data_IF_750186388049
#
_entry.id   IF_750186388049
#
_cell.length_a   1.000
_cell.length_b   1.000
_cell.length_c   1.000
_cell.angle_alpha   90.00
_cell.angle_beta   90.00
_cell.angle_gamma   90.00
#
_symmetry.space_group_name_H-M   'P 1'
#
loop_
_entity.id
_entity.type
_entity.pdbx_description
1 polymer ?
#
# COMPACT_ATOMS: atom_id res chain seq x y z
N UNK A 1 0.79 48.80 1.93
CA UNK A 1 0.85 47.51 1.63
C UNK A 1 0.71 46.65 0.70
N UNK A 2 -0.16 47.79 -0.40
CA UNK A 2 -0.81 47.32 -1.76
C UNK A 2 -2.00 47.32 -2.00
N UNK A 3 -2.79 46.90 -2.79
CA UNK A 3 -4.56 46.43 -2.99
C UNK A 3 -4.87 45.35 -2.68
N UNK A 4 -5.93 44.96 -2.04
CA UNK A 4 -6.59 43.49 -2.43
C UNK A 4 -7.19 43.15 -3.83
N UNK A 5 -6.66 42.16 -4.47
CA UNK A 5 -6.85 41.63 -5.90
C UNK A 5 -8.09 41.39 -6.25
N UNK A 6 -8.76 41.03 -5.51
CA UNK A 6 -10.82 41.20 -5.52
C UNK A 6 -11.52 42.06 -5.25
N UNK A 7 -10.94 43.13 -4.39
CA UNK A 7 -11.77 44.08 -4.27
C UNK A 7 -11.60 45.39 -4.38
N UNK A 8 -10.31 45.38 -4.96
CA UNK A 8 -9.31 46.96 -5.08
C UNK A 8 -9.01 47.71 -4.00
N UNK A 9 -9.30 47.43 -2.88
CA UNK A 9 -9.45 48.19 -1.61
C UNK A 9 -7.77 48.11 -1.44
N UNK A 10 -7.10 49.69 -0.81
CA UNK A 10 -5.85 49.42 0.03
C UNK A 10 -5.89 48.70 1.45
N UNK A 11 -4.89 47.60 1.19
CA UNK A 11 -4.64 46.73 2.78
C UNK A 11 -4.06 47.70 3.71
N UNK A 12 -4.51 47.63 4.11
CA UNK A 12 -3.89 48.67 5.85
C UNK A 12 -3.21 48.06 7.20
N UNK A 13 -2.49 47.90 7.51
CA UNK A 13 -1.94 47.49 8.70
C UNK A 13 -2.20 48.48 10.01
N UNK A 14 -2.59 48.30 11.05
CA UNK A 14 -1.85 49.35 12.05
C UNK A 14 -1.47 48.12 13.15
N UNK A 15 0.05 48.44 13.81
CA UNK A 15 0.28 48.24 14.53
C UNK A 15 0.43 48.55 15.97
N UNK A 16 -0.18 48.24 16.97
CA UNK A 16 -0.16 48.98 18.45
C UNK A 16 0.73 48.44 19.54
N UNK A 17 1.46 49.22 20.37
CA UNK A 17 2.46 48.73 21.51
C UNK A 17 1.40 50.00 22.36
N UNK A 18 2.44 49.20 23.76
CA UNK A 18 1.96 50.21 25.01
C UNK A 18 2.98 51.69 25.30
N UNK A 19 4.55 51.12 24.28
CA UNK A 19 5.19 52.40 23.99
C UNK A 19 5.86 52.31 22.67
N UNK A 20 5.91 53.92 22.99
CA UNK A 20 6.49 54.26 20.98
C UNK A 20 7.82 53.24 20.85
N UNK A 21 8.40 52.93 21.84
CA UNK A 21 9.31 51.94 21.22
C UNK A 21 9.09 51.00 20.66
N UNK A 22 8.60 50.50 21.30
CA UNK A 22 7.60 48.75 21.15
C UNK A 22 6.77 49.12 19.81
N UNK A 23 6.25 50.17 19.68
CA UNK A 23 5.11 50.83 18.04
C UNK A 23 6.54 50.43 17.26
N UNK A 24 7.65 51.49 17.29
CA UNK A 24 8.81 51.22 16.51
C UNK A 24 9.58 49.87 15.64
N UNK A 25 9.65 49.47 17.18
CA UNK A 25 10.22 47.73 17.21
C UNK A 25 9.55 46.50 15.91
N UNK A 26 8.11 46.88 16.38
CA UNK A 26 6.92 46.37 15.36
C UNK A 26 6.71 46.78 13.94
N UNK A 27 6.75 48.21 14.26
CA UNK A 27 6.70 48.84 12.41
C UNK A 27 7.83 48.08 11.65
N UNK A 28 8.75 48.60 12.53
CA UNK A 28 10.28 48.25 11.29
C UNK A 28 10.54 46.48 10.66
N UNK A 29 10.09 45.59 11.94
CA UNK A 29 9.71 44.39 11.86
C UNK A 29 9.03 44.36 10.91
N UNK A 30 7.84 44.75 10.65
CA UNK A 30 6.89 44.22 9.58
C UNK A 30 7.36 44.59 8.06
N UNK A 31 7.92 45.91 7.78
CA UNK A 31 8.69 46.72 7.03
C UNK A 31 9.67 45.93 6.38
N UNK A 32 10.65 45.28 7.26
CA UNK A 32 11.43 44.30 7.03
C UNK A 32 10.92 42.88 6.33
N UNK A 33 9.66 42.42 6.70
CA UNK A 33 8.86 41.76 6.48
C UNK A 33 8.65 41.74 5.06
N UNK A 34 8.39 43.36 4.81
CA UNK A 34 7.76 43.75 3.52
C UNK A 34 8.42 43.50 2.36
N UNK A 35 9.73 44.37 2.86
CA UNK A 35 10.61 44.27 1.75
C UNK A 35 11.43 43.21 1.38
N UNK A 36 11.61 42.04 2.30
CA UNK A 36 12.04 40.66 2.50
C UNK A 36 11.09 39.93 1.35
N UNK A 37 10.05 40.38 1.17
CA UNK A 37 8.41 39.58 0.26
C UNK A 37 8.26 38.20 1.44
N UNK A 38 8.86 38.34 2.99
CA UNK A 38 8.43 37.30 3.80
C UNK A 38 6.99 37.49 4.47
N UNK A 39 6.43 39.06 4.35
CA UNK A 39 5.25 39.22 4.66
C UNK A 39 4.12 38.11 4.95
N UNK A 40 3.83 37.33 5.45
CA UNK A 40 2.77 36.93 5.90
C UNK A 40 1.30 37.54 6.23
N UNK A 41 0.32 37.69 5.57
CA UNK A 41 -0.66 38.11 5.53
C UNK A 41 -1.79 37.61 6.87
N UNK A 42 -1.67 37.87 7.94
CA UNK A 42 -2.40 36.71 9.32
C UNK A 42 -4.02 36.59 8.56
N UNK A 43 -3.88 35.23 8.45
CA UNK A 43 -5.81 34.65 7.86
C UNK A 43 -5.91 34.24 9.06
N UNK A 44 -7.63 34.51 9.22
CA UNK A 44 -8.26 33.53 9.82
C UNK A 44 -9.07 32.77 9.80
N UNK A 45 -8.26 32.32 8.50
CA UNK A 45 -8.15 30.61 8.36
C UNK A 45 -8.50 29.57 9.14
N UNK A 46 -9.42 28.98 9.57
CA UNK A 46 -9.46 27.62 10.75
C UNK A 46 -8.90 26.21 9.87
N UNK A 47 -8.25 25.89 10.69
CA UNK A 47 -7.51 24.44 10.16
C UNK A 47 -8.42 23.77 9.32
N UNK A 48 -9.48 23.45 9.83
CA UNK A 48 -10.69 22.68 9.06
C UNK A 48 -10.90 23.25 7.96
N UNK A 49 -11.27 24.34 7.98
CA UNK A 49 -11.64 24.85 6.41
C UNK A 49 -10.67 24.75 5.68
N UNK A 50 -9.41 25.29 5.93
CA UNK A 50 -7.89 24.88 5.19
C UNK A 50 -7.83 23.44 4.11
N UNK A 51 -8.31 22.27 5.22
CA UNK A 51 -8.21 20.73 5.14
C UNK A 51 -9.36 20.56 3.57
N UNK A 52 -10.69 20.86 3.79
CA UNK A 52 -11.27 20.90 2.76
C UNK A 52 -10.93 21.67 1.83
N UNK A 53 -10.84 23.09 1.97
CA UNK A 53 -9.97 23.29 0.17
C UNK A 53 -8.71 22.69 0.00
N UNK A 54 -7.97 22.10 1.12
CA UNK A 54 -6.53 21.47 0.58
C UNK A 54 -7.37 20.39 -0.21
N UNK A 55 -7.76 19.21 0.37
CA UNK A 55 -8.45 17.89 -0.05
C UNK A 55 -9.31 18.27 -1.50
N UNK A 56 -9.97 19.62 -1.66
CA UNK A 56 -10.83 19.51 -2.73
C UNK A 56 -9.86 20.16 -4.07
N UNK A 57 -9.55 21.19 -3.60
CA UNK A 57 -8.24 22.05 -5.24
C UNK A 57 -6.88 21.04 -5.31
N UNK A 58 -6.39 20.61 -3.94
CA UNK A 58 -4.84 19.98 -4.29
C UNK A 58 -4.49 18.54 -4.33
N UNK A 59 -5.16 17.71 -4.10
CA UNK A 59 -5.23 16.44 -4.15
C UNK A 59 -5.83 16.03 -5.64
N UNK A 60 -5.81 16.69 -6.74
CA UNK A 60 -6.21 16.01 -8.07
C UNK A 60 -5.37 15.03 -8.49
N UNK A 61 -3.47 15.09 -8.26
CA UNK A 61 -3.14 13.76 -8.58
C UNK A 61 -3.03 12.20 -7.65
N UNK A 62 -4.00 12.71 -6.54
CA UNK A 62 -4.23 11.29 -6.16
C UNK A 62 -5.10 10.29 -6.21
N UNK A 63 -4.58 9.03 -6.15
CA UNK A 63 -5.64 8.08 -6.44
C UNK A 63 -6.87 8.03 -5.40
N UNK A 64 -8.11 7.98 -5.96
CA UNK A 64 -9.24 7.79 -5.26
C UNK A 64 -9.17 7.45 -3.89
N UNK A 65 -8.81 5.92 -3.59
CA UNK A 65 -8.48 5.18 -2.58
C UNK A 65 -7.90 5.82 -1.62
N UNK A 66 -6.89 6.42 -2.10
CA UNK A 66 -5.80 7.16 -1.27
C UNK A 66 -6.55 8.84 -0.27
N UNK A 67 -6.91 9.38 -1.41
CA UNK A 67 -7.97 10.59 -1.26
C UNK A 67 -9.08 9.83 -0.07
N UNK A 68 -9.81 9.18 -0.24
CA UNK A 68 -10.64 8.77 0.97
C UNK A 68 -9.98 8.24 2.19
N UNK A 69 -8.93 8.02 2.37
CA UNK A 69 -7.95 8.04 3.70
C UNK A 69 -7.80 8.99 3.73
N UNK A 70 -7.05 9.98 3.29
CA UNK A 70 -6.91 11.26 3.93
C UNK A 70 -8.64 12.25 3.98
N UNK A 71 -9.13 11.88 4.00
CA UNK A 71 -10.64 12.57 4.25
C UNK A 71 -11.06 11.96 5.64
N UNK A 72 -11.09 10.51 5.81
CA UNK A 72 -10.93 9.77 6.87
C UNK A 72 -10.45 10.45 7.79
N UNK A 73 -9.00 10.28 8.05
CA UNK A 73 -7.82 11.01 8.55
C UNK A 73 -8.47 12.22 9.03
N UNK A 74 -8.82 12.75 8.39
CA UNK A 74 -9.22 14.48 8.67
C UNK A 74 -10.41 14.72 9.32
N UNK A 75 -11.34 13.88 8.63
CA UNK A 75 -12.71 14.18 9.03
C UNK A 75 -12.62 13.29 10.78
N UNK A 76 -11.95 12.12 10.69
CA UNK A 76 -12.44 11.49 12.16
C UNK A 76 -10.78 11.83 13.50
N UNK A 77 -9.91 12.57 12.64
CA UNK A 77 -8.69 12.17 13.86
C UNK A 77 -8.10 13.61 13.75
N UNK A 78 -8.30 14.25 13.17
CA UNK A 78 -7.86 15.67 12.59
C UNK A 78 -8.57 17.22 13.40
N UNK A 79 -9.76 17.10 12.65
CA UNK A 79 -10.54 17.82 12.80
C UNK A 79 -11.36 18.02 13.44
N UNK A 80 -11.66 16.97 14.98
CA UNK A 80 -12.27 17.04 16.08
C UNK A 80 -11.73 18.13 17.19
N UNK A 81 -10.12 17.92 17.01
CA UNK A 81 -9.30 18.15 17.87
C UNK A 81 -8.64 19.56 17.66
N UNK A 82 -8.69 20.03 16.01
CA UNK A 82 -7.86 20.72 15.60
C UNK A 82 -8.88 21.94 14.58
N UNK A 83 -10.05 21.50 13.82
CA UNK A 83 -10.58 21.86 13.45
C UNK A 83 -10.82 23.54 13.49
N UNK A 84 -10.79 23.73 14.76
CA UNK A 84 -11.20 25.23 15.32
C UNK A 84 -10.47 25.94 15.24
N UNK A 85 -9.02 25.64 15.50
CA UNK A 85 -7.98 26.23 15.36
C UNK A 85 -7.47 27.26 14.47
N UNK A 86 -7.24 28.33 14.30
CA UNK A 86 -6.71 29.38 13.14
C UNK A 86 -5.41 28.58 12.51
N UNK A 87 -4.94 28.75 11.46
CA UNK A 87 -3.74 27.99 10.57
C UNK A 87 -2.81 28.77 11.08
N UNK A 88 -2.76 30.50 11.41
CA UNK A 88 -2.06 31.12 11.85
C UNK A 88 -1.22 30.83 13.24
N UNK A 89 -2.20 30.27 14.04
CA UNK A 89 -1.85 29.83 15.46
C UNK A 89 -2.04 28.61 16.03
N UNK A 90 -1.56 27.54 15.01
CA UNK A 90 -1.47 26.13 15.33
C UNK A 90 0.05 25.87 15.66
N UNK A 91 0.22 25.35 16.12
CA UNK A 91 1.67 25.05 17.00
C UNK A 91 2.06 23.53 17.44
N UNK A 92 3.49 23.18 17.44
CA UNK A 92 3.94 22.11 17.61
C UNK A 92 3.20 21.28 18.76
N UNK A 93 2.61 21.74 19.99
CA UNK A 93 3.21 21.32 20.96
C UNK A 93 1.35 20.71 20.98
N UNK A 94 0.46 21.91 20.64
CA UNK A 94 -1.38 21.48 20.11
C UNK A 94 -1.28 19.75 19.57
N UNK A 95 -0.38 20.13 17.90
CA UNK A 95 -0.15 18.82 17.32
C UNK A 95 0.17 17.40 17.67
N UNK A 96 1.14 18.03 19.32
CA UNK A 96 2.28 16.47 19.71
C UNK A 96 1.15 16.22 20.67
N UNK A 97 0.33 17.19 21.29
CA UNK A 97 -0.92 16.48 22.37
C UNK A 97 -1.90 15.65 21.71
N UNK A 98 -2.31 15.95 20.60
CA UNK A 98 -3.61 15.45 19.93
C UNK A 98 -2.66 13.61 19.59
N UNK A 99 -1.30 13.98 19.00
CA UNK A 99 -0.87 12.46 18.43
C UNK A 99 -0.59 11.88 19.88
N UNK A 100 -0.58 11.95 21.35
CA UNK A 100 -0.26 11.42 22.87
C UNK A 100 -1.91 10.97 22.97
N UNK A 101 -3.17 12.00 22.62
CA UNK A 101 -4.09 11.90 23.09
C UNK A 101 -5.07 10.29 22.01
N UNK A 102 -4.07 10.51 20.68
CA UNK A 102 -4.41 9.39 19.79
C UNK A 102 -3.86 7.81 19.92
N UNK A 103 -2.93 7.86 20.39
CA UNK A 103 -2.15 6.72 20.84
C UNK A 103 -2.50 6.29 22.72
N UNK A 104 -2.63 7.03 23.45
CA UNK A 104 -3.30 6.70 24.78
C UNK A 104 -4.38 6.90 24.93
N UNK A 105 -5.55 7.46 24.60
CA UNK A 105 -6.71 7.51 24.66
C UNK A 105 -7.42 6.49 23.93
N UNK A 106 -6.95 6.63 22.63
CA UNK A 106 -7.51 6.13 21.51
C UNK A 106 -7.15 4.39 20.93
N UNK A 107 -6.18 4.35 21.70
CA UNK A 107 -5.20 3.05 21.08
C UNK A 107 -4.54 2.95 19.65
N UNK A 108 -4.30 4.01 18.99
CA UNK A 108 -4.39 3.91 17.60
C UNK A 108 -2.58 3.65 17.40
N UNK A 109 -2.13 2.79 16.17
CA UNK A 109 -1.02 2.30 16.74
C UNK A 109 -0.54 3.09 16.02
N UNK A 110 1.63 3.62 16.57
CA UNK A 110 2.31 4.56 16.06
C UNK A 110 2.40 4.47 14.59
N UNK A 111 2.15 3.24 13.87
CA UNK A 111 1.75 3.94 12.21
C UNK A 111 0.52 3.89 11.64
N UNK A 112 -0.24 4.52 12.85
CA UNK A 112 -1.68 5.11 12.50
C UNK A 112 -1.27 6.72 12.01
N UNK A 113 -0.77 7.00 13.14
CA UNK A 113 -0.23 8.09 13.90
C UNK A 113 0.49 8.79 12.72
N UNK A 114 1.44 8.06 12.67
CA UNK A 114 2.39 8.51 11.35
C UNK A 114 2.07 8.88 10.33
N UNK A 115 0.76 8.10 9.68
CA UNK A 115 -0.46 8.22 8.80
C UNK A 115 -1.10 9.27 8.60
N UNK A 116 -1.52 9.63 9.38
CA UNK A 116 -2.29 11.08 10.10
C UNK A 116 -1.76 12.05 10.00
N UNK A 117 0.04 12.28 10.81
CA UNK A 117 0.70 13.13 10.63
C UNK A 117 1.53 13.45 8.91
N UNK A 118 0.84 11.87 8.30
CA UNK A 118 1.80 12.61 6.84
C UNK A 118 0.33 13.26 5.94
N UNK A 119 -0.45 13.08 6.12
CA UNK A 119 -1.49 13.66 5.46
C UNK A 119 -2.04 15.19 5.74
N UNK A 120 -1.66 15.84 7.05
CA UNK A 120 -1.98 17.04 8.12
C UNK A 120 -0.69 17.62 7.15
N UNK A 121 0.86 17.00 7.36
CA UNK A 121 2.29 17.38 7.15
C UNK A 121 2.34 18.25 5.57
N UNK A 122 1.11 17.27 4.78
CA UNK A 122 1.04 17.66 3.34
C UNK A 122 0.24 18.96 3.39
N UNK A 123 -0.51 18.68 3.91
CA UNK A 123 -1.73 20.00 3.92
C UNK A 123 -1.13 20.96 4.45
N UNK A 124 -0.24 21.04 5.10
CA UNK A 124 0.19 22.29 5.93
C UNK A 124 1.19 22.96 4.54
N UNK A 125 2.12 21.24 4.56
CA UNK A 125 3.33 22.42 3.43
C UNK A 125 2.54 22.71 2.51
N UNK A 126 1.34 22.73 1.95
CA UNK A 126 0.72 23.34 0.62
C UNK A 126 0.34 24.73 1.38
N UNK A 127 0.01 24.82 2.20
CA UNK A 127 -0.33 26.36 3.37
C UNK A 127 0.73 26.79 3.28
N UNK A 128 1.75 26.49 3.20
CA UNK A 128 3.22 27.14 3.26
C UNK A 128 4.15 28.19 1.74
N UNK A 129 3.64 27.00 1.26
CA UNK A 129 3.85 27.33 -0.52
C UNK A 129 2.91 28.25 -0.93
N UNK A 130 1.64 28.53 -0.24
CA UNK A 130 0.78 29.37 -0.61
C UNK A 130 0.65 30.51 0.81
N UNK A 131 1.84 30.91 1.18
CA UNK A 131 2.20 31.84 1.89
C UNK A 131 0.73 32.23 2.94
N UNK A 132 0.12 30.86 3.32
CA UNK A 132 -0.25 30.95 4.50
C UNK A 132 0.10 30.82 6.18
N UNK A 133 1.51 30.13 5.94
CA UNK A 133 2.36 29.59 6.77
C UNK A 133 3.77 30.15 7.07
N UNK A 134 4.09 30.36 7.77
CA UNK A 134 5.82 30.51 7.63
C UNK A 134 6.66 29.37 7.36
N UNK A 135 6.23 28.87 8.28
CA UNK A 135 7.24 27.40 8.35
C UNK A 135 6.08 26.29 8.89
N UNK A 136 6.42 25.26 8.63
CA UNK A 136 5.40 24.04 9.14
C UNK A 136 5.65 23.84 10.40
N UNK A 137 4.52 23.83 11.45
CA UNK A 137 4.65 23.41 12.76
C UNK A 137 5.25 21.71 13.08
N UNK A 138 4.35 21.12 12.06
CA UNK A 138 4.80 19.76 12.48
C UNK A 138 6.41 19.31 12.21
N UNK A 139 7.01 20.35 11.35
CA UNK A 139 8.76 19.72 11.30
C UNK A 139 9.21 19.69 12.57
N UNK A 140 9.20 20.43 13.77
CA UNK A 140 9.22 20.25 14.99
C UNK A 140 8.25 18.83 16.34
N UNK A 141 7.45 18.12 15.65
CA UNK A 141 6.69 17.09 16.39
C UNK A 141 7.53 15.98 16.23
N UNK A 142 7.65 15.00 17.42
CA UNK A 142 7.75 14.02 17.72
C UNK A 142 7.33 12.87 17.85
N UNK A 143 7.71 11.74 16.53
CA UNK A 143 7.19 10.66 16.15
C UNK A 143 6.68 9.50 16.90
N UNK A 144 6.10 8.80 17.18
CA UNK A 144 6.19 7.46 17.74
C UNK A 144 7.27 6.51 17.19
N UNK A 145 8.11 5.73 18.04
CA UNK A 145 8.92 4.73 17.11
C UNK A 145 7.74 3.80 16.35
N UNK A 146 7.72 3.57 15.45
CA UNK A 146 7.27 2.24 14.82
C UNK A 146 8.69 0.94 14.71
N UNK A 147 8.00 0.08 15.42
CA UNK A 147 8.30 -1.49 14.39
C UNK A 147 8.36 -2.22 13.78
N UNK A 148 9.53 -2.58 13.12
CA UNK A 148 9.37 -3.29 11.94
C UNK A 148 8.56 -4.40 12.32
N UNK A 149 7.31 -4.61 11.45
CA UNK A 149 6.63 -6.02 11.55
C UNK A 149 7.25 -7.05 11.63
N UNK A 150 7.70 -8.38 12.20
CA UNK A 150 8.00 -9.56 11.90
C UNK A 150 7.68 -10.00 10.70
N UNK A 151 8.32 -10.71 9.63
CA UNK A 151 7.57 -11.51 8.69
C UNK A 151 6.81 -12.43 9.41
N UNK A 152 5.86 -12.79 9.07
CA UNK A 152 4.96 -14.34 9.20
C UNK A 152 4.71 -14.18 7.44
N UNK A 153 5.21 -15.53 7.70
CA UNK A 153 5.07 -16.90 6.32
C UNK A 153 5.04 -18.34 7.25
N UNK A 154 4.41 -19.00 6.10
CA UNK A 154 4.03 -20.23 6.19
C UNK A 154 5.44 -21.53 6.16
N UNK A 155 5.81 -22.20 7.20
CA UNK A 155 6.77 -23.12 6.56
C UNK A 155 6.67 -24.71 6.32
N UNK A 156 7.08 -25.62 5.80
CA UNK A 156 6.63 -26.70 4.93
C UNK A 156 4.92 -27.16 5.72
N UNK A 157 5.39 -27.67 6.48
CA UNK A 157 4.25 -28.05 7.71
C UNK A 157 3.31 -27.28 7.71
N UNK A 158 3.31 -25.76 7.78
CA UNK A 158 2.12 -24.91 7.59
C UNK A 158 1.40 -25.43 6.38
N UNK A 159 2.18 -24.97 5.27
CA UNK A 159 2.02 -25.46 3.79
C UNK A 159 1.44 -26.68 3.50
N UNK A 160 1.64 -27.72 4.17
CA UNK A 160 0.84 -28.99 4.20
C UNK A 160 -0.04 -29.05 4.86
N UNK A 161 -0.72 -28.34 5.99
CA UNK A 161 -1.60 -28.16 6.72
C UNK A 161 -2.63 -26.90 6.26
N UNK A 162 -2.09 -25.80 5.51
CA UNK A 162 -3.20 -25.04 4.90
C UNK A 162 -3.71 -25.24 3.38
N UNK A 163 -3.12 -26.54 2.33
CA UNK A 163 -3.14 -27.19 1.55
C UNK A 163 -4.15 -28.30 1.83
N UNK A 164 -4.02 -28.81 2.90
CA UNK A 164 -5.08 -29.52 3.46
C UNK A 164 -6.95 -28.86 4.23
N UNK A 165 -6.61 -27.58 4.42
CA UNK A 165 -7.49 -27.08 4.76
C UNK A 165 -8.21 -26.41 4.22
N UNK A 166 -7.89 -26.22 3.01
CA UNK A 166 -8.46 -25.35 1.76
C UNK A 166 -8.75 -26.46 0.71
N UNK A 167 -8.71 -27.54 0.48
CA UNK A 167 -9.48 -28.74 0.20
C UNK A 167 -11.11 -28.86 0.28
N UNK A 168 -11.84 -28.87 -0.90
CA UNK A 168 -13.16 -28.74 -1.17
C UNK A 168 -13.35 -27.32 -0.43
N UNK A 169 -12.79 -26.40 -0.04
CA UNK A 169 -13.56 -25.16 0.51
C UNK A 169 -13.83 -24.52 -0.72
N UNK A 170 -14.96 -23.50 -0.59
CA UNK A 170 -15.50 -22.63 -1.75
C UNK A 170 -14.74 -22.07 -2.70
N UNK A 171 -13.50 -21.66 -1.71
CA UNK A 171 -12.39 -20.46 -2.30
C UNK A 171 -11.19 -21.35 -2.62
N UNK A 172 -10.91 -22.48 -2.99
CA UNK A 172 -9.83 -23.40 -2.94
C UNK A 172 -9.01 -23.32 -3.82
N UNK A 173 -9.66 -22.91 -4.66
CA UNK A 173 -8.38 -22.04 -6.15
C UNK A 173 -7.94 -21.36 -6.10
N UNK A 174 -8.76 -20.23 -5.50
CA UNK A 174 -8.22 -19.01 -5.38
C UNK A 174 -7.26 -18.68 -4.58
N UNK A 175 -7.47 -19.47 -3.11
CA UNK A 175 -6.79 -19.55 -2.23
C UNK A 175 -5.07 -20.07 -2.90
N UNK A 176 -5.71 -21.07 -3.50
CA UNK A 176 -4.21 -22.39 -4.19
C UNK A 176 -3.47 -21.03 -4.60
N UNK A 177 -3.97 -20.75 -6.15
CA UNK A 177 -3.38 -20.03 -7.04
C UNK A 177 -2.74 -18.75 -6.28
N UNK A 178 -3.24 -17.67 -5.15
CA UNK A 178 -2.36 -17.04 -4.49
C UNK A 178 -1.24 -17.61 -4.11
N UNK A 179 -1.09 -18.86 -3.51
CA UNK A 179 -0.11 -19.27 -2.81
C UNK A 179 0.75 -19.68 -3.92
N UNK A 180 0.79 -20.41 -4.94
CA UNK A 180 1.80 -20.53 -5.55
C UNK A 180 1.98 -19.53 -6.86
N UNK A 181 1.50 -18.10 -6.68
CA UNK A 181 1.56 -16.95 -7.62
C UNK A 181 2.32 -15.45 -6.76
N UNK A 182 2.17 -15.77 -5.59
CA UNK A 182 2.27 -14.67 -4.76
C UNK A 182 1.60 -13.75 -5.19
N UNK A 183 0.54 -13.45 -5.88
CA UNK A 183 -0.39 -12.63 -6.79
C UNK A 183 -0.66 -11.13 -5.36
N UNK A 184 -1.25 -10.00 -5.52
CA UNK A 184 -2.10 -9.40 -4.52
C UNK A 184 -3.38 -9.90 -4.39
N UNK A 185 -3.87 -9.89 -3.48
CA UNK A 185 -5.52 -10.25 -3.79
C UNK A 185 -6.33 -9.33 -4.53
N UNK A 186 -6.21 -8.20 -4.82
CA UNK A 186 -6.70 -7.19 -6.19
C UNK A 186 -6.48 -7.65 -7.69
N UNK A 187 -5.01 -7.92 -7.47
CA UNK A 187 -4.50 -8.59 -8.86
C UNK A 187 -5.01 -10.27 -8.77
N UNK A 188 -5.24 -10.91 -8.24
CA UNK A 188 -6.01 -12.31 -8.51
C UNK A 188 -7.43 -12.03 -8.72
N UNK A 189 -8.00 -11.03 -8.00
CA UNK A 189 -9.56 -11.01 -8.11
C UNK A 189 -9.31 -10.22 -9.39
N UNK A 190 -9.07 -9.80 -9.84
CA UNK A 190 -8.60 -9.03 -11.56
C UNK A 190 -8.06 -9.20 -12.49
N UNK A 191 -7.88 -10.96 -12.24
CA UNK A 191 -7.07 -11.68 -13.21
C UNK A 191 -8.55 -11.72 -14.22
N UNK A 192 -8.57 -12.04 -15.85
CA UNK A 192 -9.09 -12.42 -16.78
C UNK A 192 -8.90 -13.63 -17.50
N UNK A 193 -9.27 -14.36 -18.69
CA UNK A 193 -9.39 -15.36 -19.05
C UNK A 193 -8.27 -14.51 -20.23
N UNK A 194 -8.88 -13.76 -20.53
CA UNK A 194 -7.83 -13.32 -21.89
C UNK A 194 -6.37 -12.90 -21.37
N UNK A 195 -6.33 -12.90 -20.18
CA UNK A 195 -4.74 -13.14 -19.19
C UNK A 195 -3.85 -14.34 -18.81
N UNK A 196 -4.44 -15.70 -19.59
CA UNK A 196 -4.00 -16.81 -19.06
C UNK A 196 -3.78 -17.60 -20.37
N UNK A 197 -3.00 -18.00 -20.47
CA UNK A 197 -1.93 -18.51 -21.47
C UNK A 197 -1.89 -19.99 -21.21
N UNK A 198 -2.72 -20.59 -21.70
CA UNK A 198 -2.77 -22.35 -21.04
C UNK A 198 -1.48 -22.84 -21.96
N UNK A 199 -1.25 -22.98 -22.90
CA UNK A 199 0.18 -22.98 -24.05
C UNK A 199 1.03 -22.72 -23.47
N UNK A 200 1.55 -21.62 -22.96
CA UNK A 200 3.02 -21.00 -22.38
C UNK A 200 2.82 -21.08 -20.27
N UNK A 201 2.17 -21.69 -20.31
CA UNK A 201 1.91 -21.46 -19.33
C UNK A 201 2.02 -20.23 -18.24
N UNK A 202 1.62 -18.85 -18.81
CA UNK A 202 1.26 -17.88 -18.36
C UNK A 202 0.31 -17.17 -18.03
N UNK A 203 0.51 -16.28 -16.79
CA UNK A 203 -0.44 -15.38 -16.40
C UNK A 203 0.48 -13.69 -16.88
N UNK A 204 -0.35 -12.76 -17.49
CA UNK A 204 -0.29 -11.69 -17.54
C UNK A 204 -0.91 -10.56 -16.21
N UNK A 205 -0.19 -9.97 -15.65
CA UNK A 205 -0.75 -9.33 -15.09
C UNK A 205 -0.56 -7.60 -15.37
N UNK A 206 -2.03 -7.12 -15.53
CA UNK A 206 -2.16 -5.72 -16.05
C UNK A 206 -3.10 -5.14 -15.59
N UNK A 207 -3.85 -5.52 -14.79
CA UNK A 207 -4.51 -4.75 -13.66
C UNK A 207 -4.94 -5.13 -12.25
N UNK A 208 -5.62 -4.74 -11.87
CA UNK A 208 -6.25 -5.16 -10.40
C UNK A 208 -7.77 -4.74 -9.91
N UNK A 209 -8.16 -5.59 -9.41
CA UNK A 209 -9.58 -5.07 -8.92
C UNK A 209 -9.64 -4.59 -7.51
N UNK A 210 -10.33 -3.48 -7.53
CA UNK A 210 -10.51 -2.33 -6.30
C UNK A 210 -11.29 -2.15 -5.99
N UNK A 211 -12.10 -1.80 -5.04
CA UNK A 211 -13.53 -1.31 -4.99
C UNK A 211 -12.75 0.11 -3.16
N UNK A 212 -13.18 1.28 -3.78
CA UNK A 212 -13.05 2.79 -2.46
C UNK A 212 -13.83 2.66 -1.76
N UNK A 213 -13.27 3.01 -0.69
CA UNK A 213 -14.50 3.05 0.62
C UNK A 213 -15.25 3.42 -0.04
N UNK A 214 -16.76 3.19 0.67
CA UNK A 214 -18.02 4.51 0.08
C UNK A 214 -18.69 3.77 -1.20
N UNK A 215 -18.11 3.65 -2.14
CA UNK A 215 -18.10 2.78 -3.47
C UNK A 215 -19.07 1.82 -3.60
N UNK A 216 -20.54 1.20 -4.28
CA UNK A 216 -20.74 0.35 -4.27
C UNK A 216 -20.36 -0.75 -5.36
N UNK A 217 -19.54 0.02 -6.59
CA UNK A 217 -19.10 -0.36 -7.54
C UNK A 217 -17.69 -0.79 -7.63
N UNK A 218 -17.36 -1.71 -8.14
CA UNK A 218 -15.91 -2.34 -8.24
C UNK A 218 -15.61 -2.27 -9.59
N UNK A 219 -13.99 -1.56 -9.74
CA UNK A 219 -13.22 -0.27 -10.50
C UNK A 219 -12.10 -1.13 -10.54
N UNK A 220 -11.49 -1.53 -12.33
CA UNK A 220 -9.98 -1.77 -12.63
C UNK A 220 -9.11 -0.97 -12.36
N UNK A 221 -8.22 -0.73 -11.79
CA UNK A 221 -7.20 0.10 -11.13
C UNK A 221 -5.76 -0.45 -12.48
N UNK A 222 -5.44 0.82 -12.38
CA UNK A 222 -3.97 0.33 -13.11
C UNK A 222 -3.12 -0.29 -12.00
N UNK A 223 -2.11 -1.07 -11.73
CA UNK A 223 -1.77 -1.58 -11.05
C UNK A 223 -0.29 -0.61 -10.08
N UNK A 224 -0.42 -0.86 -8.80
CA UNK A 224 -0.23 0.30 -8.08
C UNK A 224 1.71 0.52 -8.14
N UNK A 225 2.17 -0.28 -8.58
CA UNK A 225 3.62 0.20 -9.64
C UNK A 225 3.52 0.33 -10.93
N UNK A 226 2.55 0.57 -11.18
CA UNK A 226 2.25 0.39 -13.28
C UNK A 226 3.40 -0.32 -14.04
N UNK A 227 3.72 -1.47 -13.86
CA UNK A 227 4.24 -2.85 -13.98
C UNK A 227 3.55 -3.53 -14.41
N UNK A 228 3.00 -3.94 -15.80
CA UNK A 228 3.08 -4.99 -15.83
C UNK A 228 3.66 -6.15 -16.38
N UNK A 229 3.44 -7.26 -16.03
CA UNK A 229 4.55 -8.49 -15.66
C UNK A 229 4.00 -9.72 -15.99
N UNK A 230 4.60 -10.67 -16.77
CA UNK A 230 4.22 -11.89 -17.42
C UNK A 230 4.52 -13.40 -16.24
N UNK A 231 3.95 -13.72 -15.53
CA UNK A 231 4.39 -14.59 -14.41
C UNK A 231 4.16 -16.27 -15.09
N UNK A 232 5.24 -16.85 -15.30
CA UNK A 232 5.36 -17.82 -15.20
C UNK A 232 4.62 -19.05 -15.00
N UNK A 233 4.12 -20.01 -14.70
CA UNK A 233 3.66 -20.54 -13.62
C UNK A 233 3.51 -22.04 -13.78
N UNK A 234 3.58 -22.95 -12.53
CA UNK A 234 3.27 -24.41 -12.86
C UNK A 234 2.33 -25.24 -13.33
N UNK A 235 2.07 -26.03 -13.69
CA UNK A 235 1.09 -27.21 -14.24
C UNK A 235 0.12 -27.12 -13.26
N UNK A 236 0.67 -27.42 -11.80
CA UNK A 236 -0.87 -27.21 -10.66
C UNK A 236 -1.64 -26.45 -10.94
N UNK A 237 -0.60 -25.35 -11.15
CA UNK A 237 -1.59 -24.40 -11.49
C UNK A 237 -2.40 -23.98 -12.05
N UNK A 238 -1.99 -24.35 -13.64
CA UNK A 238 -2.51 -24.60 -14.76
C UNK A 238 -3.91 -25.36 -14.48
N UNK A 239 -3.80 -26.64 -13.73
CA UNK A 239 -4.95 -27.17 -13.30
C UNK A 239 -6.05 -26.93 -12.61
N UNK A 240 -5.28 -26.08 -11.40
CA UNK A 240 -6.36 -25.26 -11.20
C UNK A 240 -6.96 -24.39 -11.40
N UNK A 241 -6.72 -23.83 -12.57
CA UNK A 241 -7.78 -22.59 -13.30
C UNK A 241 -8.46 -23.37 -14.69
N UNK A 242 -7.60 -24.93 -15.10
CA UNK A 242 -8.79 -25.10 -15.86
C UNK A 242 -9.96 -26.01 -14.62
N UNK A 243 -9.52 -26.17 -13.84
CA UNK A 243 -10.78 -26.45 -12.91
C UNK A 243 -11.62 -25.40 -12.53
N UNK A 244 -11.33 -24.01 -12.68
CA UNK A 244 -12.11 -22.93 -12.32
C UNK A 244 -12.81 -22.86 -13.51
N UNK A 245 -12.24 -23.07 -14.62
CA UNK A 245 -12.91 -22.69 -16.05
C UNK A 245 -14.13 -23.69 -16.09
N UNK A 246 -14.48 -24.85 -15.77
CA UNK A 246 -15.22 -25.80 -15.34
C UNK A 246 -16.05 -25.58 -14.24
N UNK A 247 -15.93 -25.37 -13.72
CA UNK A 247 -16.73 -24.85 -12.25
C UNK A 247 -17.66 -23.45 -13.01
N UNK A 248 -16.97 -22.72 -13.62
CA UNK A 248 -17.59 -21.29 -14.22
C UNK A 248 -18.74 -21.87 -15.31
N UNK A 249 -18.18 -22.31 -15.94
CA UNK A 249 -19.15 -23.36 -17.21
C UNK A 249 -20.60 -23.57 -16.30
N UNK A 250 -20.31 -24.58 -15.36
CA UNK A 250 -21.21 -25.22 -14.44
C UNK A 250 -22.43 -24.32 -13.74
N UNK A 251 -21.47 -23.02 -13.04
CA UNK A 251 -22.36 -21.79 -12.50
C UNK A 251 -23.10 -21.00 -13.77
N UNK A 252 -22.31 -20.75 -14.58
CA UNK A 252 -23.11 -20.54 -15.95
C UNK A 252 -24.32 -21.21 -16.66
N UNK A 253 -24.44 -22.50 -16.51
CA UNK A 253 -25.37 -23.16 -17.24
C UNK A 253 -26.68 -22.92 -15.88
N UNK A 254 -26.28 -23.26 -14.68
CA UNK A 254 -27.43 -22.66 -13.66
C UNK A 254 -27.98 -21.80 -13.43
N UNK A 255 -26.89 -20.49 -13.52
CA UNK A 255 -27.36 -19.20 -13.34
C UNK A 255 -28.32 -18.82 -14.54
N UNK A 256 -28.27 -19.47 -15.45
CA UNK A 256 -29.06 -18.96 -16.86
C UNK A 256 -28.82 -17.47 -17.55
N UNK A 257 -29.64 -16.90 -17.14
CA UNK A 257 -29.85 -15.41 -17.55
C UNK A 257 -29.21 -14.15 -16.23
N UNK A 258 -29.12 -14.51 -15.25
CA UNK A 258 -28.83 -14.16 -14.19
C UNK A 258 -27.17 -14.21 -14.08
N UNK A 259 -26.65 -14.90 -14.84
CA UNK A 259 -24.90 -15.08 -15.09
C UNK A 259 -24.39 -13.71 -15.86
N UNK A 260 -23.65 -13.11 -15.11
CA UNK A 260 -23.51 -11.86 -15.70
C UNK A 260 -21.61 -11.42 -15.15
N UNK A 261 -20.49 -11.83 -15.89
CA UNK A 261 -18.91 -11.72 -16.82
C UNK A 261 -18.90 -10.87 -17.09
N UNK A 262 -19.11 -9.42 -17.75
CA UNK A 262 -19.08 -8.51 -18.67
C UNK A 262 -17.47 -8.48 -18.78
N UNK A 263 -16.99 -8.46 -17.70
CA UNK A 263 -15.08 -7.79 -17.81
C UNK A 263 -14.17 -9.68 -18.03
N UNK A 264 -14.82 -10.76 -17.95
CA UNK A 264 -14.28 -11.58 -18.72
C UNK A 264 -13.59 -12.38 -17.23
N UNK A 265 -13.75 -12.27 -15.55
CA UNK A 265 -12.98 -12.86 -14.96
C UNK A 265 -12.28 -14.42 -14.51
N UNK A 266 -11.11 -14.23 -14.08
CA UNK A 266 -11.43 -15.61 -13.90
C UNK A 266 -12.31 -16.57 -12.61
N UNK A 267 -11.99 -15.19 -11.77
CA UNK A 267 -12.68 -15.63 -10.30
C UNK A 267 -13.46 -15.20 -10.05
N UNK A 268 -15.03 -15.29 -9.81
CA UNK A 268 -15.98 -15.22 -9.86
C UNK A 268 -17.32 -15.68 -8.62
N UNK A 269 -18.72 -14.92 -8.38
CA UNK A 269 -19.35 -15.47 -7.90
C UNK A 269 -20.20 -16.37 -8.44
N UNK A 270 -21.17 -17.71 -8.14
CA UNK A 270 -22.09 -18.34 -8.85
C UNK A 270 -22.83 -17.95 -10.07
N UNK A 271 -23.13 -16.33 -9.80
CA UNK A 271 -23.75 -15.26 -11.14
C UNK A 271 -22.76 -15.21 -11.56
N UNK A 272 -21.60 -14.84 -11.93
CA UNK A 272 -20.34 -13.93 -12.71
C UNK A 272 -20.34 -12.46 -12.12
N UNK A 273 -20.54 -12.68 -10.93
CA UNK A 273 -20.23 -11.36 -10.33
C UNK A 273 -18.45 -10.91 -9.83
N UNK A 274 -18.37 -10.13 -9.34
CA UNK A 274 -17.16 -10.31 -8.54
C UNK A 274 -16.98 -10.05 -6.94
N UNK A 275 -15.90 -10.95 -7.09
CA UNK A 275 -15.52 -11.81 -5.98
C UNK A 275 -15.60 -10.46 -5.02
N UNK A 276 -16.06 -10.47 -3.72
CA UNK A 276 -15.68 -9.38 -2.47
C UNK A 276 -14.24 -9.75 -2.08
N UNK A 277 -13.52 -8.33 -1.95
CA UNK A 277 -11.97 -8.85 -1.49
C UNK A 277 -12.38 -9.18 0.15
N UNK A 278 -13.15 -8.71 0.73
CA UNK A 278 -13.65 -8.76 2.41
C UNK A 278 -14.00 -10.12 2.49
N UNK A 279 -14.89 -10.46 1.56
CA UNK A 279 -15.54 -12.26 1.41
C UNK A 279 -14.00 -13.11 1.58
N UNK A 280 -13.50 -13.05 0.27
CA UNK A 280 -12.18 -13.81 0.24
C UNK A 280 -11.32 -13.76 1.39
N UNK A 281 -11.09 -12.52 2.00
CA UNK A 281 -10.18 -12.61 3.22
C UNK A 281 -10.89 -12.81 4.48
N UNK A 282 -12.14 -13.18 4.84
CA UNK A 282 -12.49 -13.78 5.88
C UNK A 282 -12.87 -15.38 5.98
N UNK A 283 -12.91 -15.42 4.50
CA UNK A 283 -12.92 -17.49 4.52
C UNK A 283 -11.13 -17.59 4.46
N UNK A 284 -10.04 -17.00 4.15
CA UNK A 284 -9.04 -17.02 4.33
C UNK A 284 -8.73 -16.82 6.02
N UNK A 285 -8.99 -15.65 6.73
CA UNK A 285 -9.18 -16.12 8.12
C UNK A 285 -9.88 -17.70 8.52
N UNK A 286 -10.47 -17.69 8.10
CA UNK A 286 -11.37 -19.11 8.85
C UNK A 286 -10.00 -20.05 8.65
N UNK A 287 -9.93 -20.88 7.76
CA UNK A 287 -8.86 -21.35 7.10
C UNK A 287 -7.66 -21.27 7.73
N UNK A 288 -7.09 -20.18 7.99
CA UNK A 288 -6.00 -20.02 9.20
C UNK A 288 -6.24 -20.34 10.06
N UNK A 289 -7.16 -19.74 11.22
CA UNK A 289 -7.89 -20.34 12.32
C UNK A 289 -7.86 -21.73 12.34
N UNK A 290 -8.65 -22.70 11.70
CA UNK A 290 -8.92 -23.98 12.05
C UNK A 290 -7.11 -25.00 12.16
N UNK A 291 -6.25 -24.17 11.33
CA UNK A 291 -4.59 -24.39 11.43
C UNK A 291 -3.92 -23.97 12.44
N UNK A 292 -4.39 -23.08 13.61
CA UNK A 292 -3.94 -22.63 14.70
C UNK A 292 -3.20 -21.41 14.09
N UNK A 293 -3.01 -20.72 12.62
CA UNK A 293 -2.21 -19.60 12.15
C UNK A 293 -2.94 -18.66 11.81
N UNK A 294 -3.89 -18.15 12.98
CA UNK A 294 -4.66 -17.50 13.01
C UNK A 294 -3.71 -15.70 13.23
N UNK A 295 -2.92 -15.53 13.25
CA UNK A 295 -2.00 -14.66 13.33
C UNK A 295 -1.77 -14.14 11.43
N UNK A 296 -1.44 -15.02 10.66
CA UNK A 296 -1.08 -15.15 9.35
C UNK A 296 -2.58 -13.93 8.52
N UNK A 297 -1.99 -12.94 7.64
CA UNK A 297 -3.04 -11.99 6.92
C UNK A 297 -2.68 -12.29 5.36
N UNK A 298 -4.07 -12.36 4.55
CA UNK A 298 -3.68 -12.67 3.40
C UNK A 298 -2.75 -12.20 2.44
N UNK A 299 -2.17 -11.32 2.77
CA UNK A 299 -0.73 -11.15 2.02
C UNK A 299 0.38 -11.46 2.56
N UNK A 300 0.27 -12.45 3.78
CA UNK A 300 1.25 -13.38 3.62
C UNK A 300 1.41 -14.23 3.21
N UNK A 301 0.22 -15.12 2.62
CA UNK A 301 0.62 -15.88 1.19
C UNK A 301 1.58 -15.07 -0.02
N UNK A 302 1.85 -14.15 -0.03
CA UNK A 302 2.95 -13.81 -1.26
C UNK A 302 3.95 -13.76 -0.16
N UNK A 303 4.17 -13.44 1.05
CA UNK A 303 5.59 -13.46 1.56
C UNK A 303 5.66 -14.73 1.63
N UNK A 304 5.17 -15.69 1.51
CA UNK A 304 5.33 -17.05 2.30
C UNK A 304 5.68 -17.74 0.61
N UNK A 305 4.99 -17.02 -0.29
CA UNK A 305 5.41 -17.12 -2.24
C UNK A 305 7.25 -17.01 -2.23
N UNK A 306 7.29 -15.89 -1.97
CA UNK A 306 8.43 -15.27 -2.15
C UNK A 306 9.89 -15.99 -0.92
N UNK A 307 9.76 -16.64 -0.24
CA UNK A 307 10.36 -17.29 0.49
C UNK A 307 10.56 -18.47 0.78
N UNK A 308 9.43 -19.16 -0.41
CA UNK A 308 9.73 -20.62 -0.64
C UNK A 308 10.39 -20.41 -2.06
N UNK A 309 10.32 -19.88 -3.25
CA UNK A 309 10.91 -19.40 -4.47
C UNK A 309 12.61 -19.25 -3.97
N UNK A 310 12.83 -18.63 -3.57
CA UNK A 310 14.48 -17.89 -3.00
C UNK A 310 14.75 -19.61 -2.09
N UNK A 311 14.07 -20.21 -1.52
CA UNK A 311 14.53 -21.78 -0.38
C UNK A 311 14.40 -22.64 -1.60
N UNK A 312 13.60 -22.84 -2.74
CA UNK A 312 13.57 -23.28 -4.09
C UNK A 312 14.91 -23.31 -4.61
N UNK A 313 15.32 -21.95 -4.86
CA UNK A 313 16.67 -21.69 -5.56
C UNK A 313 16.64 -20.41 -6.48
N UNK A 314 15.40 -20.20 -6.54
CA UNK A 314 14.94 -18.54 -7.38
C UNK A 314 16.30 -17.47 -7.43
N UNK A 315 16.68 -16.61 -7.87
CA UNK A 315 17.58 -15.67 -7.64
C UNK A 315 16.53 -14.76 -7.15
N UNK A 316 17.21 -13.60 -6.38
CA UNK A 316 16.07 -12.31 -5.93
C UNK A 316 15.61 -11.37 -6.97
N UNK A 317 16.27 -11.90 -8.28
CA UNK A 317 15.55 -10.67 -9.41
C UNK A 317 14.24 -11.13 -9.76
N UNK A 318 14.58 -12.71 -10.33
CA UNK A 318 13.70 -13.80 -10.69
C UNK A 318 12.18 -13.41 -9.96
N UNK A 319 12.69 -13.70 -8.16
CA UNK A 319 11.63 -13.34 -7.29
C UNK A 319 10.87 -11.39 -7.19
N UNK A 320 12.24 -10.89 -7.36
CA UNK A 320 11.43 -9.75 -7.72
C UNK A 320 10.53 -9.49 -8.92
N UNK A 321 10.65 -9.65 -9.78
CA UNK A 321 9.98 -9.49 -11.13
C UNK A 321 8.90 -10.39 -11.05
N UNK A 322 8.85 -11.71 -10.33
CA UNK A 322 7.25 -12.50 -10.33
C UNK A 322 6.55 -11.43 -9.67
N UNK A 323 7.11 -11.05 -8.42
CA UNK A 323 6.32 -10.45 -7.55
C UNK A 323 5.83 -8.84 -7.99
N UNK A 324 6.40 -8.65 -8.73
CA UNK A 324 6.39 -7.08 -9.56
C UNK A 324 6.77 -6.08 -8.17
N UNK A 325 7.75 -6.26 -7.40
CA UNK A 325 8.55 -5.16 -6.95
C UNK A 325 9.10 -3.75 -7.48
N UNK A 326 8.98 -2.94 -7.18
CA UNK A 326 9.34 -1.62 -7.82
C UNK A 326 11.13 -1.84 -7.84
N UNK A 327 11.67 -2.39 -6.10
CA UNK A 327 13.10 -2.68 -6.54
C UNK A 327 13.78 -3.94 -5.60
N UNK A 328 14.65 -3.99 -6.49
CA UNK A 328 15.48 -5.80 -6.08
C UNK A 328 15.56 -5.41 -4.25
N UNK A 329 16.12 -3.81 -3.71
CA UNK A 329 16.57 -3.76 -2.43
C UNK A 329 14.80 -4.12 -1.73
N UNK A 330 13.73 -4.13 -1.99
CA UNK A 330 12.93 -4.26 -1.54
C UNK A 330 12.64 -5.37 -0.77
N UNK A 331 13.23 -6.63 -2.08
CA UNK A 331 12.75 -8.05 -1.94
C UNK A 331 14.58 -8.46 -1.02
N UNK A 332 15.36 -8.09 -1.23
CA UNK A 332 16.22 -8.02 -0.50
C UNK A 332 16.17 -8.03 1.00
N UNK A 333 15.51 -6.74 1.52
CA UNK A 333 15.97 -6.36 2.80
C UNK A 333 14.37 -6.66 3.68
N UNK A 334 13.57 -7.72 2.45
CA UNK A 334 12.56 -8.33 3.15
C UNK A 334 12.99 -9.42 3.44
N UNK A 335 13.53 -10.09 2.70
CA UNK A 335 13.35 -11.81 2.12
C UNK A 335 15.20 -12.14 2.49
N UNK A 336 15.83 -11.85 2.08
CA UNK A 336 17.18 -12.09 2.38
C UNK A 336 17.97 -12.31 3.48
N UNK A 337 16.91 -12.61 4.35
CA UNK A 337 17.77 -13.51 5.63
C UNK A 337 18.23 -15.32 5.02
N UNK A 338 18.90 -14.91 4.69
CA UNK A 338 19.88 -16.41 4.23
C UNK A 338 19.53 -17.46 5.44
N UNK A 339 18.69 -18.44 5.37
CA UNK A 339 18.52 -19.55 6.51
C UNK A 339 19.60 -20.38 6.46
N UNK A 340 20.03 -21.09 7.52
CA UNK A 340 21.19 -21.96 7.51
C UNK A 340 21.23 -23.24 6.54
N UNK A 341 19.45 -23.57 6.18
CA UNK A 341 19.40 -24.32 4.80
C UNK A 341 20.39 -23.58 3.86
N UNK A 342 19.35 -22.70 3.45
CA UNK A 342 19.81 -22.24 2.26
C UNK A 342 21.12 -21.91 2.20
N UNK A 343 22.21 -21.41 3.07
CA UNK A 343 23.73 -21.42 3.51
C UNK A 343 24.16 -23.21 2.84
N UNK A 344 23.61 -23.91 3.50
CA UNK A 344 24.17 -25.49 3.12
C UNK A 344 23.72 -25.93 1.67
N UNK A 345 22.60 -25.82 1.29
CA UNK A 345 22.39 -25.83 -0.03
C UNK A 345 23.30 -25.30 -1.54
N UNK A 346 23.34 -23.89 -1.30
CA UNK A 346 24.34 -22.83 -1.94
C UNK A 346 25.67 -23.82 -1.45
N UNK A 347 26.40 -24.20 -0.84
CA UNK A 347 27.77 -24.94 -0.74
C UNK A 347 27.21 -26.17 -0.97
N UNK A 348 26.20 -26.72 -1.10
CA UNK A 348 26.16 -28.07 -2.13
C UNK A 348 26.22 -28.02 -3.49
N UNK A 349 25.25 -26.99 -3.83
CA UNK A 349 25.25 -26.19 -5.24
C UNK A 349 26.81 -25.99 -6.17
N UNK A 350 27.66 -25.83 -5.59
CA UNK A 350 28.80 -25.30 -5.34
C UNK A 350 29.95 -26.76 -5.79
N UNK A 351 29.87 -27.48 -4.21
CA UNK A 351 30.34 -28.91 -5.10
C UNK A 351 30.21 -29.37 -5.48
N UNK A 352 28.80 -29.38 -6.36
CA UNK A 352 28.09 -30.31 -7.61
C UNK A 352 28.79 -29.80 -8.73
N UNK A 353 28.76 -28.06 -8.64
CA UNK A 353 29.92 -27.55 -10.07
C UNK A 353 31.07 -28.02 -9.86
N UNK A 354 31.99 -28.07 -8.68
CA UNK A 354 33.19 -28.36 -9.15
C UNK A 354 33.51 -29.94 -9.34
N UNK A 355 32.60 -31.03 -8.95
CA UNK A 355 32.38 -32.05 -9.53
C UNK A 355 32.69 -31.92 -11.22
N UNK A 356 31.16 -31.74 -11.71
CA UNK A 356 31.20 -31.47 -13.00
C UNK A 356 32.37 -30.93 -13.93
N UNK A 357 33.13 -29.87 -13.41
CA UNK A 357 34.47 -29.39 -13.91
C UNK A 357 35.40 -30.22 -14.11
N UNK A 358 35.76 -31.45 -12.71
CA UNK A 358 36.65 -32.29 -12.65
C UNK A 358 36.58 -33.51 -13.35
N UNK A 359 35.09 -33.83 -13.87
CA UNK A 359 34.84 -34.77 -14.65
C UNK A 359 34.94 -34.56 -16.08
N UNK A 360 34.23 -33.28 -16.66
CA UNK A 360 35.35 -32.22 -17.42
C UNK A 360 36.66 -32.28 -18.00
N UNK A 361 37.23 -32.12 -16.67
CA UNK A 361 38.85 -32.36 -16.98
C UNK A 361 39.39 -33.41 -17.29
N UNK A 362 38.75 -34.30 -16.23
CA UNK A 362 39.40 -35.61 -16.38
C UNK A 362 38.95 -36.54 -17.92
N UNK A 363 37.79 -36.26 -19.22
CA UNK A 363 37.34 -36.61 -19.58
C UNK A 363 38.19 -35.76 -21.24
N UNK A 364 38.29 -34.86 -20.94
CA UNK A 364 39.52 -33.92 -22.07
C UNK A 364 40.96 -34.44 -22.08
N UNK A 365 41.74 -35.06 -20.32
CA UNK A 365 42.75 -35.25 -20.65
C UNK A 365 42.68 -37.14 -21.29
N UNK A 366 41.74 -37.91 -20.88
CA UNK A 366 41.33 -38.80 -21.43
C UNK A 366 41.33 -39.40 -23.11
N UNK A 367 40.91 -38.26 -23.58
CA UNK A 367 41.02 -38.11 -25.65
C UNK A 367 42.33 -37.74 -26.04
N UNK A 368 43.46 -37.77 -24.98
CA UNK A 368 44.87 -37.12 -25.94
C UNK A 368 45.52 -37.85 -25.97
#
# INVERSE_FOLDING_TARGET
MGFDPKTGKQIQKSVYGQTQKEVRQKLSAALTELDSGTYIAPTSMKLGAWLDQWLQAYTGNVKPATKGAYEEHIRVHIKPYLGEVKLAKLTAPMVQNVYNTLLEEKGLSPKSVKNIHGVLHRALEQAKKLNYLRENPLDAVILPRTEKPQLQTMDDADMIAFLQAIEGDAYEIELFVDAFTGLRQGELLGLTWGCVDFEHQTLLINKQHNRAKGEKEFHFSSLKTEKVRSLTVTDEVMDALRRQQRRQAAWKAAAGELWSNPDNLVFTTEFGRYVNNKTLYMNFKRVMRSQGLSELRFHDLRHTFAVNSLKAGDDIKTVQENLGHATASFTLSTYAHATPGMKRESANRMGQYLRRIRESTEASKSSV
#
